data_IF_293728977936
#
_entry.id   IF_293728977936
#
_cell.length_a   1.000
_cell.length_b   1.000
_cell.length_c   1.000
_cell.angle_alpha   90.00
_cell.angle_beta   90.00
_cell.angle_gamma   90.00
#
_symmetry.space_group_name_H-M   'P 1'
#
loop_
_entity.id
_entity.type
_entity.pdbx_description
1 polymer ?
#
# COMPACT_ATOMS: atom_id res chain seq x y z
N UNK A 1 11.65 5.17 -4.65
CA UNK A 1 10.54 5.13 -3.38
C UNK A 1 9.04 4.90 -4.91
N UNK A 2 8.31 5.70 -5.94
CA UNK A 2 8.08 5.13 -6.89
C UNK A 2 8.65 3.29 -7.10
N UNK A 3 10.09 3.46 -7.49
CA UNK A 3 10.17 1.98 -8.28
C UNK A 3 9.30 0.83 -7.11
N UNK A 4 9.89 0.98 -5.88
CA UNK A 4 9.24 0.25 -4.61
C UNK A 4 8.36 -0.01 -4.79
N UNK A 5 6.88 0.78 -4.83
CA UNK A 5 5.64 0.90 -4.39
C UNK A 5 5.25 0.02 -6.35
N UNK A 6 6.12 0.23 -6.83
CA UNK A 6 5.64 -0.55 -8.16
C UNK A 6 6.23 -2.01 -7.76
N UNK A 7 7.30 -2.45 -7.65
CA UNK A 7 7.85 -3.64 -7.04
C UNK A 7 6.47 -4.18 -6.75
N UNK A 8 6.15 -3.55 -5.54
CA UNK A 8 5.32 -4.14 -4.25
C UNK A 8 4.29 -4.56 -5.14
N UNK A 9 3.37 -3.98 -6.00
CA UNK A 9 2.18 -4.23 -6.94
C UNK A 9 2.38 -5.44 -7.53
N UNK A 10 3.22 -5.03 -8.18
CA UNK A 10 3.80 -6.82 -9.03
C UNK A 10 4.06 -7.66 -8.38
N UNK A 11 4.69 -7.36 -7.41
CA UNK A 11 4.92 -9.00 -6.68
C UNK A 11 3.61 -9.38 -6.56
N UNK A 12 2.41 -8.61 -5.70
CA UNK A 12 1.12 -8.68 -5.44
C UNK A 12 0.44 -9.34 -6.76
N UNK A 13 0.62 -8.77 -7.48
CA UNK A 13 -0.13 -9.34 -8.93
C UNK A 13 0.12 -10.09 -9.27
N UNK A 14 1.70 -10.92 -9.55
CA UNK A 14 2.05 -12.15 -9.86
C UNK A 14 1.91 -13.55 -9.41
N UNK A 15 0.83 -13.67 -7.73
CA UNK A 15 0.88 -14.34 -6.81
C UNK A 15 -0.25 -15.06 -6.56
N UNK A 16 -1.07 -16.15 -6.31
CA UNK A 16 -1.51 -16.38 -5.67
C UNK A 16 -1.47 -16.53 -4.43
N UNK A 17 -0.84 -15.45 -3.93
CA UNK A 17 0.08 -15.02 -2.11
C UNK A 17 -0.93 -15.66 -0.83
N UNK A 18 -0.86 -16.61 -0.17
CA UNK A 18 -1.43 -16.45 0.87
C UNK A 18 -1.80 -15.08 1.40
N UNK A 19 -2.88 -14.43 2.39
CA UNK A 19 -3.02 -13.48 3.21
C UNK A 19 -2.15 -13.15 3.35
N UNK A 20 -1.45 -13.56 4.23
CA UNK A 20 -0.15 -12.91 4.82
C UNK A 20 0.85 -12.01 4.03
N UNK A 21 1.36 -12.98 2.94
CA UNK A 21 1.98 -12.39 1.60
C UNK A 21 1.65 -11.37 1.27
N UNK A 22 0.54 -11.36 0.86
CA UNK A 22 -0.19 -10.18 0.25
C UNK A 22 -0.67 -9.00 1.35
N UNK A 23 -0.63 -9.16 2.20
CA UNK A 23 -0.70 -7.90 3.45
C UNK A 23 0.57 -7.47 3.57
N UNK A 24 1.42 -8.49 4.00
CA UNK A 24 3.10 -7.56 3.87
C UNK A 24 3.31 -7.08 2.34
N UNK A 25 3.17 -7.18 1.46
CA UNK A 25 3.42 -6.55 0.23
C UNK A 25 2.62 -4.99 0.38
N UNK A 26 1.30 -5.30 0.64
CA UNK A 26 0.23 -3.78 1.09
C UNK A 26 0.44 -2.81 2.02
N UNK A 27 1.67 -3.46 2.93
CA UNK A 27 2.22 -2.82 4.30
C UNK A 27 3.26 -1.97 3.78
N UNK A 28 4.08 -2.65 2.78
CA UNK A 28 5.37 -2.21 2.20
C UNK A 28 4.76 -0.99 1.69
N UNK A 29 3.73 -1.26 0.60
CA UNK A 29 3.21 0.39 -0.06
C UNK A 29 3.00 1.12 1.15
N UNK A 30 2.51 0.89 2.05
CA UNK A 30 1.98 1.68 3.48
C UNK A 30 3.32 2.49 3.74
N UNK A 31 4.14 1.73 3.49
CA UNK A 31 5.72 2.55 4.04
C UNK A 31 6.18 2.92 2.99
N UNK A 32 5.83 3.03 1.68
CA UNK A 32 6.24 3.30 0.79
C UNK A 32 6.07 4.72 0.55
N UNK A 33 4.17 4.80 0.85
CA UNK A 33 3.64 5.94 0.63
C UNK A 33 3.96 6.80 1.96
N UNK A 34 3.78 6.65 2.95
CA UNK A 34 4.70 7.10 4.52
C UNK A 34 5.82 8.02 3.82
N UNK A 35 6.73 7.48 3.36
CA UNK A 35 7.81 7.78 3.38
C UNK A 35 7.62 8.82 2.13
N UNK A 36 6.94 8.72 0.92
CA UNK A 36 6.56 9.84 0.06
C UNK A 36 5.81 11.10 0.69
N UNK A 37 5.18 10.68 1.30
CA UNK A 37 4.33 12.05 2.31
C UNK A 37 5.45 12.84 3.84
N UNK A 38 6.36 11.66 3.83
CA UNK A 38 7.19 12.56 4.68
C UNK A 38 8.15 13.15 4.28
N UNK A 39 8.02 13.02 2.74
CA UNK A 39 9.40 13.79 1.35
C UNK A 39 8.89 14.62 0.99
N UNK A 40 7.46 15.35 1.63
CA UNK A 40 6.85 16.21 0.44
C UNK A 40 6.16 15.89 -0.70
N UNK A 41 5.94 14.24 -1.52
CA UNK A 41 5.38 14.10 -2.07
C UNK A 41 3.82 14.41 -2.33
N UNK A 42 2.90 14.97 -2.50
CA UNK A 42 1.98 15.28 -2.90
C UNK A 42 0.94 13.54 -2.60
N UNK A 43 -0.31 13.59 -2.13
CA UNK A 43 -1.16 12.81 -1.74
C UNK A 43 -1.58 12.51 -3.71
N UNK A 44 -1.86 13.39 -4.47
CA UNK A 44 -2.26 12.88 -5.70
C UNK A 44 -1.48 12.41 -6.68
N UNK A 45 -0.27 12.74 -5.94
CA UNK A 45 1.09 11.84 -7.02
C UNK A 45 1.00 10.82 -6.53
N UNK A 46 0.97 9.98 -5.47
CA UNK A 46 0.98 8.80 -4.84
C UNK A 46 0.29 8.40 -5.09
N UNK A 47 -1.05 8.79 -5.51
CA UNK A 47 -2.34 8.08 -5.58
C UNK A 47 -1.83 7.51 -7.31
N UNK A 48 -1.58 8.37 -7.78
CA UNK A 48 -1.41 8.24 -9.32
C UNK A 48 -0.43 7.35 -9.73
N UNK A 49 0.39 6.86 -9.25
CA UNK A 49 2.07 5.78 -8.34
C UNK A 49 1.17 4.43 -8.09
N UNK A 50 -0.31 4.91 -7.13
CA UNK A 50 -0.80 3.47 -6.93
C UNK A 50 -1.98 2.85 -7.64
N UNK A 51 -2.37 4.31 -8.32
CA UNK A 51 -3.71 3.42 -9.79
C UNK A 51 -3.02 3.38 -10.88
N UNK A 52 -3.42 2.02 -11.64
CA UNK A 52 -3.10 1.33 -12.69
C UNK A 52 -4.14 0.19 -13.40
N UNK A 53 -4.00 1.07 -14.75
CA UNK A 53 -5.36 -0.32 -15.16
C UNK A 53 -4.42 -1.40 -15.14
N UNK A 54 -2.94 -1.65 -15.46
CA UNK A 54 -2.16 -2.67 -15.38
C UNK A 54 -2.49 -3.82 -13.94
N UNK A 55 -2.70 -3.18 -12.74
CA UNK A 55 -3.06 -3.91 -11.34
C UNK A 55 -4.12 -4.50 -11.18
N UNK A 56 -5.43 -4.25 -11.80
CA UNK A 56 -6.44 -4.48 -11.87
C UNK A 56 -7.80 -3.68 -10.61
N UNK A 57 -8.61 -3.67 -11.02
CA UNK A 57 -9.88 -3.08 -10.27
C UNK A 57 -9.26 -3.44 -8.22
N UNK A 58 -9.37 -4.74 -8.33
CA UNK A 58 -9.00 -5.49 -6.57
C UNK A 58 -7.67 -4.66 -6.04
N UNK A 59 -6.73 -4.26 -6.88
CA UNK A 59 -5.21 -3.97 -6.46
C UNK A 59 -5.28 -2.90 -6.11
N UNK A 60 -6.03 -2.07 -7.34
CA UNK A 60 -6.40 -0.20 -7.55
C UNK A 60 -7.09 -0.13 -5.93
N UNK A 61 -7.98 -0.78 -5.63
CA UNK A 61 -8.75 0.19 -4.25
C UNK A 61 -8.10 -0.34 -3.22
N UNK A 62 -7.35 -1.41 -3.04
CA UNK A 62 -6.84 -1.52 -1.94
C UNK A 62 -5.36 -0.47 -1.67
N UNK A 63 -4.90 -0.51 -2.97
CA UNK A 63 -3.69 0.76 -2.95
C UNK A 63 -4.32 1.79 -2.54
N UNK A 64 -5.39 2.40 -3.32
CA UNK A 64 -6.00 3.69 -2.93
C UNK A 64 -6.23 3.86 -1.92
N UNK A 65 -6.77 3.03 -1.39
CA UNK A 65 -7.52 3.05 0.16
C UNK A 65 -5.94 3.20 1.30
N UNK A 66 -4.68 2.57 0.84
CA UNK A 66 -3.74 2.47 1.80
C UNK A 66 -3.24 3.96 1.58
N UNK A 67 -3.04 4.46 0.53
CA UNK A 67 -2.58 5.99 -0.14
C UNK A 67 -3.70 6.94 1.03
N UNK A 68 -4.73 7.01 0.83
CA UNK A 68 -5.64 7.72 1.33
C UNK A 68 -5.22 7.66 3.00
N UNK A 69 -5.64 6.23 3.73
CA UNK A 69 -5.00 6.01 4.94
C UNK A 69 -3.73 6.83 5.76
N UNK A 70 -2.62 6.79 4.80
CA UNK A 70 -1.57 7.24 5.18
C UNK A 70 -1.35 8.85 4.86
N UNK A 71 -1.97 8.90 3.96
CA UNK A 71 -1.81 10.43 4.12
C UNK A 71 -2.98 11.59 5.18
N UNK A 72 -3.94 10.68 5.74
CA UNK A 72 -4.63 10.89 6.77
C UNK A 72 -4.63 11.08 7.88
N UNK A 73 -3.18 10.36 8.19
CA UNK A 73 -2.07 9.98 9.76
C UNK A 73 -1.39 10.28 9.49
N UNK A 74 -0.86 12.21 9.17
CA UNK A 74 0.26 12.28 9.15
C UNK A 74 1.28 12.39 9.76
N UNK A 75 1.11 11.94 11.35
CA UNK A 75 1.79 11.78 12.98
C UNK A 75 1.98 10.31 12.86
N UNK A 76 2.08 9.80 12.18
CA UNK A 76 2.50 8.29 12.37
C UNK A 76 3.46 8.02 11.02
N UNK A 77 4.97 7.36 11.47
CA UNK A 77 6.30 6.91 11.07
C UNK A 77 5.36 5.94 9.78
N UNK A 78 6.32 6.25 9.13
CA UNK A 78 6.54 4.69 8.04
C UNK A 78 6.23 3.80 8.62
N UNK A 79 7.11 3.06 9.74
CA UNK A 79 6.67 1.57 10.42
C UNK A 79 5.79 1.18 10.81
N UNK A 80 5.09 2.49 11.55
CA UNK A 80 3.35 2.50 12.58
C UNK A 80 2.36 2.52 11.15
N UNK A 81 2.92 2.83 10.02
CA UNK A 81 1.61 3.14 8.79
C UNK A 81 2.11 1.71 8.32
N UNK A 82 2.92 1.15 8.15
CA UNK A 82 2.92 -0.64 7.45
C UNK A 82 2.41 -1.59 8.66
N UNK A 83 2.69 -1.09 10.00
CA UNK A 83 2.17 -2.46 10.67
C UNK A 83 0.73 -1.95 10.97
N UNK A 84 -0.02 -0.87 10.73
CA UNK A 84 -1.20 -0.83 10.63
C UNK A 84 -2.02 -1.29 9.11
N UNK A 85 -1.42 -1.23 8.33
CA UNK A 85 -1.67 -1.35 7.01
C UNK A 85 -1.94 -2.95 7.10
N UNK A 86 -1.01 -3.70 7.98
CA UNK A 86 -0.70 -4.79 7.71
C UNK A 86 -1.80 -5.44 8.69
N UNK A 87 -2.26 -4.96 9.93
CA UNK A 87 -3.41 -5.57 10.41
C UNK A 87 -4.54 -5.30 9.85
N UNK A 88 -4.80 -4.18 9.32
CA UNK A 88 -6.22 -4.02 8.73
C UNK A 88 -6.29 -4.90 7.51
N UNK A 89 -5.25 -5.27 6.54
CA UNK A 89 -5.52 -6.15 5.80
C UNK A 89 -5.76 -7.90 5.91
N UNK A 90 -5.13 -7.89 7.68
CA UNK A 90 -5.45 -9.48 7.46
C UNK A 90 -6.57 -9.14 8.45
N UNK A 91 -6.70 -8.64 8.97
CA UNK A 91 -8.37 -8.51 9.01
C UNK A 91 -9.52 -8.09 8.21
N UNK A 92 -9.33 -7.95 7.13
CA UNK A 92 -9.82 -7.80 5.91
C UNK A 92 -9.75 -9.37 5.37
N UNK A 93 -8.80 -9.46 5.02
CA UNK A 93 -8.94 -11.04 4.44
C UNK A 93 -8.09 -12.42 5.35
N UNK A 94 -8.32 -12.11 7.00
CA UNK A 94 -7.73 -13.45 7.48
C UNK A 94 -8.44 -14.58 7.63
N UNK A 95 -9.70 -14.82 6.38
CA UNK A 95 -10.12 -15.71 6.49
C UNK A 95 -9.57 -16.84 5.27
N UNK A 96 -8.70 -16.20 4.51
CA UNK A 96 -8.58 -16.46 2.87
C UNK A 96 -7.49 -17.57 3.36
#
# INVERSE_FOLDING_TARGET
MKKLIAAAIIAMASFGASAGEVCNKVGDVGFAAADARDSGVPQSVAMAVAQSPEYGVDANKVLGATVKMTYSMPNKTPKEIKAITIALCVSSMGDL
#
